data_IF_399279213207
#
_entry.id   IF_399279213207
#
_cell.length_a   1.000
_cell.length_b   1.000
_cell.length_c   1.000
_cell.angle_alpha   90.00
_cell.angle_beta   90.00
_cell.angle_gamma   90.00
#
_symmetry.space_group_name_H-M   'P 1'
#
loop_
_entity.id
_entity.type
_entity.pdbx_description
1 polymer ?
#
# COMPACT_ATOMS: atom_id res chain seq x y z
N UNK A 1 20.67 -18.01 -24.86
CA UNK A 1 21.11 -17.24 -23.94
C UNK A 1 19.36 -16.70 -23.58
N UNK A 2 18.58 -16.86 -22.52
CA UNK A 2 17.01 -16.78 -22.67
C UNK A 2 17.63 -15.10 -21.24
N UNK A 3 16.84 -14.44 -21.91
CA UNK A 3 16.78 -12.82 -20.80
C UNK A 3 15.15 -12.60 -20.54
N UNK A 4 15.13 -12.66 -19.33
CA UNK A 4 13.84 -12.11 -18.69
C UNK A 4 13.93 -10.68 -18.75
N UNK A 5 13.08 -9.98 -19.11
CA UNK A 5 13.09 -8.48 -18.88
C UNK A 5 12.03 -7.75 -18.41
N UNK A 6 10.72 -8.33 -18.02
CA UNK A 6 9.58 -7.88 -17.88
C UNK A 6 9.39 -7.91 -15.98
N UNK A 7 9.78 -6.89 -15.45
CA UNK A 7 10.02 -6.63 -14.07
C UNK A 7 8.94 -5.88 -13.72
N UNK A 8 8.52 -5.07 -14.54
CA UNK A 8 7.01 -4.34 -14.28
C UNK A 8 5.94 -5.52 -13.82
N UNK A 9 6.00 -7.21 -13.99
CA UNK A 9 4.77 -8.09 -13.97
C UNK A 9 5.87 -8.68 -12.63
N UNK A 10 6.73 -8.83 -12.24
CA UNK A 10 7.28 -9.31 -11.39
C UNK A 10 9.08 -9.84 -10.83
N UNK A 11 9.65 -9.29 -9.86
CA UNK A 11 11.12 -9.66 -10.23
C UNK A 11 11.45 -10.93 -9.64
N UNK A 12 12.70 -11.10 -9.56
CA UNK A 12 13.78 -12.59 -8.68
C UNK A 12 13.76 -12.07 -7.65
N UNK A 13 13.52 -12.67 -6.74
CA UNK A 13 13.92 -12.57 -5.29
C UNK A 13 15.44 -12.77 -5.14
N UNK A 14 15.83 -11.69 -4.70
CA UNK A 14 17.53 -11.23 -3.76
C UNK A 14 17.89 -12.40 -3.22
N UNK A 15 19.87 -12.67 -3.53
CA UNK A 15 20.51 -13.22 -2.39
C UNK A 15 20.15 -13.03 -1.41
N UNK A 16 20.11 -11.80 -1.11
CA UNK A 16 20.01 -10.88 0.24
C UNK A 16 18.80 -11.55 0.75
N UNK A 17 17.92 -11.01 -0.05
CA UNK A 17 16.71 -11.49 1.00
C UNK A 17 16.07 -13.01 0.95
N UNK A 18 16.86 -13.75 0.31
CA UNK A 18 16.71 -15.50 0.37
C UNK A 18 17.77 -15.80 1.99
N UNK A 19 18.63 -15.23 1.76
CA UNK A 19 19.55 -15.03 2.88
C UNK A 19 19.02 -15.24 4.38
N UNK A 20 18.42 -13.96 4.27
CA UNK A 20 18.00 -13.04 5.34
C UNK A 20 16.42 -13.96 6.09
N UNK A 21 15.73 -14.82 4.64
CA UNK A 21 14.59 -15.65 5.43
C UNK A 21 14.73 -16.66 5.82
N UNK A 22 15.77 -17.80 5.40
CA UNK A 22 16.37 -19.40 5.83
C UNK A 22 16.24 -18.91 7.28
N UNK A 23 16.82 -18.63 8.28
CA UNK A 23 16.65 -18.98 9.58
C UNK A 23 15.58 -18.71 10.40
N UNK A 24 14.39 -17.91 9.18
CA UNK A 24 13.33 -17.60 9.97
C UNK A 24 12.08 -18.71 9.55
N UNK A 25 12.71 -19.68 8.63
CA UNK A 25 12.37 -20.74 7.66
C UNK A 25 12.13 -22.14 8.51
N UNK A 26 13.37 -22.00 8.99
CA UNK A 26 14.12 -23.28 9.38
C UNK A 26 14.27 -23.12 11.30
N UNK A 27 14.87 -22.25 11.70
CA UNK A 27 15.26 -22.28 13.35
C UNK A 27 14.82 -21.02 13.78
N UNK A 28 14.51 -19.97 13.90
CA UNK A 28 13.44 -19.22 13.98
C UNK A 28 12.34 -18.93 13.75
N UNK A 29 11.10 -20.35 13.99
CA UNK A 29 10.02 -20.63 13.16
C UNK A 29 8.77 -20.20 14.36
N UNK A 30 8.77 -19.59 15.15
CA UNK A 30 8.25 -19.30 15.90
C UNK A 30 7.00 -18.56 15.39
N UNK A 31 5.73 -18.71 16.47
CA UNK A 31 4.85 -17.90 15.96
C UNK A 31 4.80 -16.31 16.73
N UNK A 32 4.69 -14.86 15.75
CA UNK A 32 4.80 -13.80 16.84
C UNK A 32 3.74 -14.03 17.78
N UNK A 33 2.52 -14.40 17.91
CA UNK A 33 1.12 -13.93 18.59
C UNK A 33 1.38 -15.33 19.69
N UNK A 34 2.56 -16.37 19.78
CA UNK A 34 2.67 -17.10 21.14
C UNK A 34 3.47 -15.70 22.21
N UNK A 35 3.38 -16.53 23.54
CA UNK A 35 3.73 -16.19 24.73
C UNK A 35 5.03 -16.05 24.90
N UNK A 36 5.49 -17.47 24.82
CA UNK A 36 6.71 -18.05 25.45
C UNK A 36 8.10 -17.24 24.18
N UNK A 37 9.31 -18.14 24.38
CA UNK A 37 10.37 -17.19 23.87
C UNK A 37 10.49 -16.99 22.47
N UNK A 38 10.05 -18.38 22.38
CA UNK A 38 10.44 -18.43 20.36
C UNK A 38 9.24 -17.39 19.81
N UNK A 39 8.01 -17.04 20.23
CA UNK A 39 7.24 -16.21 19.84
C UNK A 39 7.47 -14.76 20.03
N UNK A 40 8.21 -14.60 21.24
CA UNK A 40 8.19 -13.07 21.69
C UNK A 40 10.12 -13.01 20.54
N UNK A 41 10.96 -14.25 20.41
CA UNK A 41 12.27 -13.49 19.38
C UNK A 41 11.01 -13.55 17.74
N UNK A 42 10.05 -13.87 17.59
CA UNK A 42 9.77 -13.64 16.00
C UNK A 42 8.96 -12.66 16.39
N UNK A 43 8.08 -12.21 17.07
CA UNK A 43 7.73 -10.75 17.18
C UNK A 43 8.52 -9.49 16.93
N UNK A 44 9.23 -9.64 18.10
CA UNK A 44 10.22 -8.65 17.98
C UNK A 44 10.98 -8.56 16.25
N UNK A 45 11.63 -9.46 15.61
CA UNK A 45 11.73 -9.58 14.54
C UNK A 45 10.86 -8.78 13.48
N UNK A 46 9.76 -9.14 13.63
CA UNK A 46 8.67 -8.24 12.56
C UNK A 46 8.15 -6.59 13.10
N UNK A 47 8.37 -6.64 14.43
CA UNK A 47 8.19 -5.12 14.61
C UNK A 47 10.18 -4.15 13.98
N UNK A 48 10.83 -5.01 14.14
CA UNK A 48 11.80 -4.04 13.75
C UNK A 48 12.07 -4.36 12.30
N UNK A 49 11.33 -5.01 11.25
CA UNK A 49 11.37 -5.18 9.71
C UNK A 49 10.24 -3.98 9.65
N UNK A 50 9.07 -3.44 10.28
CA UNK A 50 7.89 -3.03 10.53
C UNK A 50 8.85 -1.17 10.77
N UNK A 51 9.65 -1.33 11.85
CA UNK A 51 10.45 0.09 12.17
C UNK A 51 11.28 0.26 11.06
N UNK A 52 12.09 -0.40 10.56
CA UNK A 52 12.72 -0.07 9.07
C UNK A 52 12.15 0.21 7.67
N UNK A 53 11.33 -0.57 7.55
CA UNK A 53 10.03 -0.11 6.49
C UNK A 53 9.49 1.55 7.06
N UNK A 54 9.31 1.79 7.89
CA UNK A 54 8.90 3.28 8.40
C UNK A 54 9.82 4.25 7.82
N UNK A 55 11.04 3.92 8.13
CA UNK A 55 12.35 4.77 8.30
C UNK A 55 12.89 4.97 6.84
N UNK A 56 12.48 4.07 5.73
CA UNK A 56 12.94 4.01 4.30
C UNK A 56 11.34 5.25 3.96
N UNK A 57 10.39 5.07 4.28
CA UNK A 57 9.65 5.99 3.38
C UNK A 57 9.14 7.08 3.83
N UNK A 58 9.99 7.50 5.28
CA UNK A 58 10.16 8.31 5.97
C UNK A 58 8.72 8.50 6.69
N UNK A 59 8.35 7.67 7.02
CA UNK A 59 6.76 7.39 7.87
C UNK A 59 6.80 7.57 9.40
N UNK A 60 5.91 8.46 10.17
CA UNK A 60 6.13 8.94 11.10
C UNK A 60 4.53 8.08 11.57
N UNK A 61 4.48 7.44 12.82
CA UNK A 61 3.67 7.03 13.52
C UNK A 61 3.23 5.39 13.34
N UNK A 62 1.97 4.67 14.07
CA UNK A 62 1.59 3.24 13.67
C UNK A 62 1.24 2.58 13.09
N UNK A 63 0.94 3.59 11.79
CA UNK A 63 -0.28 3.18 10.69
C UNK A 63 0.41 2.04 9.85
N UNK A 64 1.17 1.18 9.89
CA UNK A 64 1.97 0.39 8.48
C UNK A 64 1.60 -1.14 9.11
N UNK A 65 0.44 -1.93 8.24
CA UNK A 65 -0.44 -3.01 8.48
C UNK A 65 0.58 -3.86 7.42
N UNK A 66 1.20 -4.84 7.74
CA UNK A 66 1.40 -5.95 6.86
C UNK A 66 0.23 -6.93 6.22
N UNK A 67 0.57 -7.03 4.48
CA UNK A 67 -0.41 -7.44 3.82
C UNK A 67 0.14 -8.86 2.76
N UNK A 68 -0.53 -9.12 2.59
CA UNK A 68 -0.02 -10.34 1.35
C UNK A 68 0.60 -9.92 -0.12
N UNK A 69 0.34 -8.60 -0.29
CA UNK A 69 0.51 -8.09 -1.29
C UNK A 69 -0.25 -6.75 -1.58
N UNK A 70 0.31 -6.12 -2.33
CA UNK A 70 -0.05 -4.90 -3.33
C UNK A 70 -1.75 -4.84 -3.35
N UNK A 71 -2.24 -6.31 -3.66
CA UNK A 71 -3.69 -6.13 -4.12
C UNK A 71 -4.85 -6.31 -2.97
N UNK A 72 -4.10 -6.62 -1.97
CA UNK A 72 -4.93 -6.68 -0.87
C UNK A 72 -4.56 -5.27 0.25
N UNK A 73 -3.65 -4.90 -0.23
CA UNK A 73 -3.57 -3.41 0.12
C UNK A 73 -4.38 -2.06 -0.15
N UNK A 74 -4.79 -2.07 -1.39
CA UNK A 74 -5.12 -1.28 -2.43
C UNK A 74 -7.05 -1.65 -2.06
N UNK A 75 -7.05 -3.07 -2.03
CA UNK A 75 -8.68 -3.08 -1.89
C UNK A 75 -8.80 -2.60 -0.22
N UNK A 76 -7.79 -3.27 0.96
CA UNK A 76 -8.10 -2.60 2.19
C UNK A 76 -8.26 -0.79 2.82
N UNK A 77 -7.22 -0.40 1.68
CA UNK A 77 -8.07 0.88 1.56
C UNK A 77 -9.03 1.92 1.11
N UNK A 78 -9.23 0.92 -0.19
CA UNK A 78 -10.59 2.00 -0.94
C UNK A 78 -11.48 1.15 0.07
N UNK A 79 -11.82 0.12 0.42
CA UNK A 79 -13.19 -0.20 1.43
C UNK A 79 -13.35 0.37 2.79
N UNK A 80 -11.79 0.89 2.84
CA UNK A 80 -11.58 1.67 4.34
C UNK A 80 -11.84 2.65 4.40
N UNK A 81 -11.94 3.65 3.26
CA UNK A 81 -11.79 5.23 3.14
C UNK A 81 -13.80 5.11 2.80
N UNK A 82 -14.02 3.81 1.77
CA UNK A 82 -15.23 4.29 1.22
C UNK A 82 -16.87 3.90 2.53
N UNK A 83 -15.84 3.07 3.59
CA UNK A 83 -16.62 2.62 4.81
C UNK A 83 -16.79 4.16 5.75
N UNK A 84 -15.84 4.40 6.24
CA UNK A 84 -15.41 5.84 6.83
C UNK A 84 -16.14 7.26 6.36
N UNK A 85 -15.93 6.87 4.74
CA UNK A 85 -16.65 8.47 4.07
C UNK A 85 -18.12 7.94 4.04
N UNK A 86 -19.08 6.95 4.22
CA UNK A 86 -20.20 6.53 4.15
C UNK A 86 -21.16 6.88 5.74
N UNK A 87 -20.15 6.87 6.61
CA UNK A 87 -20.49 7.32 8.20
C UNK A 87 -20.74 8.49 8.23
N UNK A 88 -19.90 9.55 7.10
CA UNK A 88 -20.49 11.01 7.10
C UNK A 88 -21.23 11.59 6.08
N UNK A 89 -21.90 11.23 5.54
CA UNK A 89 -22.44 11.09 3.82
C UNK A 89 -21.97 11.31 2.76
N UNK A 90 -20.56 10.96 2.64
CA UNK A 90 -19.41 10.84 1.81
C UNK A 90 -19.54 9.81 0.77
N UNK A 91 -19.96 9.74 -0.16
CA UNK A 91 -20.23 8.56 -0.96
C UNK A 91 -19.39 8.06 -1.91
N UNK A 92 -18.47 9.42 -2.85
CA UNK A 92 -17.96 9.73 -4.06
C UNK A 92 -16.96 9.36 -4.14
N UNK A 93 -16.09 8.30 -5.07
CA UNK A 93 -14.41 7.88 -4.92
C UNK A 93 -14.23 8.16 -6.63
N UNK A 94 -12.59 9.11 -6.49
CA UNK A 94 -12.22 9.26 -7.83
C UNK A 94 -11.16 8.60 -7.88
N UNK A 95 -11.01 7.62 -8.73
CA UNK A 95 -9.62 6.99 -9.38
C UNK A 95 -9.54 7.60 -10.28
N UNK A 96 -7.93 7.18 -11.03
CA UNK A 96 -7.38 7.33 -12.36
C UNK A 96 -8.13 6.17 -13.69
N UNK A 97 -7.93 6.43 -14.49
CA UNK A 97 -8.32 5.80 -15.39
C UNK A 97 -7.53 4.86 -15.94
N UNK A 98 -6.52 4.69 -15.77
CA UNK A 98 -5.26 4.44 -15.67
C UNK A 98 -4.42 2.93 -14.67
N UNK A 99 -5.20 2.64 -13.44
CA UNK A 99 -5.17 2.52 -12.40
C UNK A 99 -4.79 0.83 -12.54
N UNK A 100 -4.26 0.13 -11.55
CA UNK A 100 -4.34 -1.38 -12.06
C UNK A 100 -5.83 -1.98 -11.54
N UNK A 101 -5.63 -3.50 -11.55
CA UNK A 101 -7.05 -4.09 -11.67
C UNK A 101 -7.35 -3.74 -9.81
N UNK A 102 -6.29 -3.52 -9.17
CA UNK A 102 -6.58 -4.14 -7.57
C UNK A 102 -7.15 -2.63 -7.12
N UNK A 103 -7.08 -1.42 -7.88
CA UNK A 103 -8.02 -0.34 -7.39
C UNK A 103 -9.06 -0.52 -8.39
N UNK A 104 -8.85 -0.79 -9.83
CA UNK A 104 -9.98 -0.89 -10.72
C UNK A 104 -11.12 -1.41 -10.11
N UNK A 105 -10.69 -3.15 -10.64
CA UNK A 105 -12.15 -3.62 -9.28
C UNK A 105 -12.91 -3.81 -8.32
N UNK A 106 -12.29 -3.38 -7.15
CA UNK A 106 -12.85 -2.45 -6.02
C UNK A 106 -13.67 -1.12 -6.06
N UNK A 107 -13.27 -0.20 -6.97
CA UNK A 107 -14.07 0.58 -7.42
C UNK A 107 -15.53 0.56 -7.71
N UNK A 108 -15.39 -0.66 -8.65
CA UNK A 108 -16.39 -1.28 -9.50
C UNK A 108 -17.22 -1.94 -8.98
N UNK A 109 -16.82 -2.32 -7.77
CA UNK A 109 -17.50 -3.00 -6.45
C UNK A 109 -18.24 -2.13 -5.59
N UNK A 110 -17.62 -0.93 -5.65
CA UNK A 110 -18.28 0.08 -4.89
C UNK A 110 -19.25 1.08 -5.36
N UNK A 111 -19.60 0.62 -6.65
CA UNK A 111 -20.43 1.40 -7.64
C UNK A 111 -21.60 0.50 -7.68
N UNK A 112 -21.60 -0.95 -7.51
CA UNK A 112 -22.17 -1.60 -7.31
C UNK A 112 -23.41 -1.57 -6.02
N UNK A 113 -22.30 -1.04 -4.90
CA UNK A 113 -22.60 -0.68 -3.68
C UNK A 113 -23.65 0.57 -3.29
N UNK A 114 -24.12 1.51 -4.37
CA UNK A 114 -24.72 2.89 -4.39
C UNK A 114 -23.02 3.56 -4.01
N UNK A 115 -22.17 3.45 -4.38
CA UNK A 115 -20.96 4.81 -4.32
C UNK A 115 -20.87 5.09 -5.83
N UNK A 116 -20.54 6.64 -6.05
CA UNK A 116 -20.52 6.91 -7.21
C UNK A 116 -18.86 7.00 -7.22
N UNK A 117 -18.67 6.67 -8.58
CA UNK A 117 -17.00 6.45 -9.14
C UNK A 117 -16.93 7.92 -9.88
N UNK A 118 -15.77 8.48 -9.86
CA UNK A 118 -14.87 8.78 -11.10
C UNK A 118 -13.92 8.81 -11.84
N UNK A 119 -13.71 8.19 -12.79
CA UNK A 119 -12.12 7.61 -13.38
C UNK A 119 -11.87 9.12 -13.88
N UNK A 120 -10.73 9.58 -13.67
CA UNK A 120 -10.07 10.80 -14.31
C UNK A 120 -9.53 10.37 -15.04
N UNK A 121 -9.74 11.18 -16.11
CA UNK A 121 -8.93 10.79 -17.72
C UNK A 121 -7.31 11.15 -17.47
N UNK A 122 -6.70 11.09 -18.16
CA UNK A 122 -5.47 11.36 -18.16
C UNK A 122 -4.71 11.73 -19.58
N UNK A 123 -3.70 12.31 -19.73
CA UNK A 123 -2.88 12.96 -21.27
C UNK A 123 -2.58 11.71 -21.73
N UNK A 124 -2.23 11.92 -22.87
CA UNK A 124 -1.52 11.50 -24.12
C UNK A 124 -0.53 10.61 -23.49
N UNK A 125 0.23 11.19 -22.21
CA UNK A 125 1.44 10.42 -21.92
C UNK A 125 1.06 9.86 -20.71
N UNK A 126 0.03 9.70 -20.21
CA UNK A 126 -0.85 8.73 -18.97
C UNK A 126 -0.55 9.87 -17.57
N UNK A 127 -0.56 11.00 -17.64
CA UNK A 127 -0.61 12.01 -16.77
C UNK A 127 -1.88 12.47 -16.09
N UNK A 128 -2.18 12.37 -14.70
CA UNK A 128 -3.45 13.15 -14.57
C UNK A 128 -2.92 14.54 -13.85
N UNK A 129 -3.95 14.93 -14.31
CA UNK A 129 -3.39 16.81 -14.91
C UNK A 129 -4.36 17.06 -13.22
N UNK A 130 -3.73 18.13 -12.56
CA UNK A 130 -4.23 18.63 -10.63
C UNK A 130 -5.24 19.47 -11.15
N UNK A 131 -5.86 19.99 -12.01
CA UNK A 131 -6.92 20.82 -12.58
C UNK A 131 -8.28 20.36 -13.00
N UNK A 132 -8.00 18.66 -13.56
CA UNK A 132 -8.86 17.80 -13.59
C UNK A 132 -9.35 17.19 -12.16
N UNK A 133 -8.38 16.95 -11.68
CA UNK A 133 -8.41 15.96 -10.50
C UNK A 133 -9.37 17.52 -9.93
N UNK A 134 -9.03 18.67 -9.56
CA UNK A 134 -9.90 19.39 -8.64
C UNK A 134 -11.07 19.53 -9.30
N UNK A 135 -11.12 19.70 -10.67
CA UNK A 135 -12.28 20.01 -11.06
C UNK A 135 -13.69 18.64 -10.35
N UNK A 136 -12.87 17.91 -10.48
CA UNK A 136 -13.36 16.17 -9.71
C UNK A 136 -13.89 16.60 -8.66
N UNK A 137 -13.55 17.20 -7.78
CA UNK A 137 -13.87 16.75 -6.40
C UNK A 137 -15.47 17.62 -6.38
N UNK A 138 -16.16 17.01 -5.69
CA UNK A 138 -17.30 17.81 -4.88
C UNK A 138 -17.47 17.26 -3.35
N UNK A 139 -18.58 18.07 -2.58
CA UNK A 139 -18.19 17.76 -1.21
C UNK A 139 -18.79 16.35 -0.48
N UNK A 140 -19.29 15.76 -1.59
CA UNK A 140 -19.61 14.33 -0.78
C UNK A 140 -18.25 13.40 -1.72
N UNK A 141 -17.32 13.87 -1.72
CA UNK A 141 -15.91 12.85 -2.24
C UNK A 141 -15.24 12.71 -0.74
N UNK A 142 -15.26 11.24 -0.96
CA UNK A 142 -14.71 10.59 0.64
C UNK A 142 -12.87 10.41 -0.14
N UNK A 143 -12.98 9.63 -1.56
CA UNK A 143 -11.39 9.17 -1.54
C UNK A 143 -11.10 9.65 -3.14
N UNK A 144 -9.88 10.06 -2.80
CA UNK A 144 -8.98 10.39 -4.43
C UNK A 144 -7.98 8.76 -4.14
N UNK A 145 -8.05 8.35 -5.12
CA UNK A 145 -7.13 7.04 -5.37
C UNK A 145 -6.02 7.58 -6.83
N UNK A 146 -4.90 7.70 -6.94
CA UNK A 146 -4.32 7.61 -8.14
C UNK A 146 -2.74 6.84 -7.89
N UNK A 147 -2.59 5.85 -8.93
CA UNK A 147 -1.33 5.08 -8.52
C UNK A 147 -0.44 6.31 -8.35
N UNK A 148 1.25 5.63 -8.01
CA UNK A 148 1.96 6.82 -8.25
C UNK A 148 3.17 6.78 -9.09
N UNK A 149 2.97 5.42 -9.74
CA UNK A 149 3.40 4.92 -11.04
C UNK A 149 3.46 4.07 -11.70
N UNK A 150 2.78 4.18 -12.90
CA UNK A 150 2.24 3.26 -13.83
C UNK A 150 2.65 2.21 -14.31
N UNK A 151 2.42 0.89 -13.99
CA UNK A 151 3.18 -0.53 -14.65
C UNK A 151 3.54 -0.97 -15.82
N UNK A 152 2.57 0.01 -17.13
CA UNK A 152 2.39 -0.40 -18.26
C UNK A 152 3.02 0.67 -19.25
N UNK A 153 3.02 2.20 -18.93
CA UNK A 153 3.77 2.90 -19.56
C UNK A 153 4.53 4.02 -18.78
N UNK A 154 5.14 3.30 -17.47
CA UNK A 154 6.25 3.66 -16.81
C UNK A 154 5.59 5.54 -16.28
N UNK A 155 4.77 5.76 -16.80
CA UNK A 155 4.55 7.45 -16.35
C UNK A 155 4.37 7.37 -14.83
N UNK A 156 5.41 8.33 -14.34
CA UNK A 156 5.16 8.74 -12.70
C UNK A 156 4.11 10.08 -12.80
N UNK A 157 3.03 9.98 -11.43
CA UNK A 157 2.21 11.11 -11.28
C UNK A 157 2.74 12.13 -10.56
N UNK A 158 1.93 13.11 -10.65
CA UNK A 158 2.20 14.43 -9.57
C UNK A 158 1.91 14.03 -8.51
N UNK A 159 1.97 13.21 -7.51
CA UNK A 159 1.43 12.64 -6.70
C UNK A 159 1.31 13.83 -5.46
N UNK A 160 2.45 14.29 -4.64
CA UNK A 160 2.20 15.20 -3.77
C UNK A 160 1.56 16.76 -4.49
N UNK A 161 1.46 16.95 -5.50
CA UNK A 161 0.27 17.75 -5.78
C UNK A 161 -1.00 17.63 -5.87
N UNK A 162 -1.24 16.46 -6.53
CA UNK A 162 -2.56 15.85 -6.17
C UNK A 162 -2.90 15.46 -4.39
N UNK A 163 -2.06 15.12 -3.80
CA UNK A 163 -2.53 14.65 -2.08
C UNK A 163 -2.61 16.38 -1.87
N UNK A 164 -1.98 17.23 -2.00
CA UNK A 164 -1.64 18.71 -1.07
C UNK A 164 -3.60 19.36 -1.59
N UNK A 165 -3.93 18.86 -3.25
CA UNK A 165 -5.01 19.07 -3.51
C UNK A 165 -6.17 18.55 -2.56
N UNK A 166 -6.08 17.44 -2.33
CA UNK A 166 -6.82 16.36 -1.47
C UNK A 166 -7.13 16.84 -0.26
N UNK A 167 -5.85 17.68 -0.05
CA UNK A 167 -5.75 17.48 1.70
C UNK A 167 -6.54 19.32 2.16
N UNK A 168 -6.32 20.21 1.06
CA UNK A 168 -7.12 21.39 0.62
C UNK A 168 -8.45 21.25 1.02
N UNK A 169 -9.08 20.12 0.10
CA UNK A 169 -10.79 19.67 0.31
C UNK A 169 -11.11 18.94 1.38
N UNK A 170 -10.50 17.95 2.13
CA UNK A 170 -10.59 17.57 3.40
C UNK A 170 -11.08 15.99 2.08
N UNK A 171 -10.65 15.97 1.74
CA UNK A 171 -11.13 14.21 0.73
C UNK A 171 -9.52 13.61 1.35
N UNK A 172 -9.64 12.08 1.51
CA UNK A 172 -8.51 11.38 1.81
C UNK A 172 -7.93 11.05 -0.18
N UNK A 173 -6.51 11.06 0.19
CA UNK A 173 -5.70 10.29 -0.69
C UNK A 173 -4.66 8.97 -0.40
N UNK A 174 -4.82 7.93 -1.49
CA UNK A 174 -4.98 6.84 -1.69
C UNK A 174 -3.55 6.90 -2.98
N UNK A 175 -2.50 6.49 -2.84
CA UNK A 175 -1.40 6.21 -4.01
C UNK A 175 -0.96 4.51 -3.82
N UNK A 176 -1.26 3.77 -4.89
CA UNK A 176 -0.66 2.09 -5.44
C UNK A 176 0.20 2.43 -5.72
N UNK A 177 1.48 2.66 -4.69
CA UNK A 177 2.92 3.05 -4.74
C UNK A 177 3.81 1.44 -5.21
N UNK A 178 3.21 0.30 -5.69
CA UNK A 178 3.61 -0.73 -6.12
C UNK A 178 5.14 -0.71 -7.01
N UNK A 179 4.67 -0.03 -7.88
CA UNK A 179 5.84 -0.02 -8.89
C UNK A 179 6.90 1.19 -8.70
N UNK A 180 6.24 2.14 -7.93
CA UNK A 180 7.20 2.99 -7.60
C UNK A 180 8.19 2.52 -6.33
N UNK A 181 7.61 1.78 -4.76
CA UNK A 181 8.55 1.25 -3.89
C UNK A 181 9.94 0.73 -4.42
N UNK A 182 11.27 0.70 -3.68
CA UNK A 182 12.32 0.81 -4.31
C UNK A 182 12.89 0.99 -5.88
N UNK A 183 12.19 1.57 -6.27
CA UNK A 183 12.71 2.29 -7.78
C UNK A 183 12.76 4.12 -7.79
N UNK A 184 11.95 4.67 -6.63
CA UNK A 184 12.09 6.30 -6.72
C UNK A 184 12.05 6.39 -5.45
N UNK A 185 12.35 7.53 -4.68
CA UNK A 185 11.85 8.01 -3.15
C UNK A 185 10.71 8.22 -3.12
N UNK A 186 10.44 7.43 -2.32
CA UNK A 186 9.01 8.06 -0.79
C UNK A 186 9.51 8.82 0.16
N UNK A 187 9.09 9.52 0.34
CA UNK A 187 8.87 10.60 1.93
C UNK A 187 7.54 11.02 2.05
N UNK A 188 7.00 10.22 3.35
CA UNK A 188 5.45 10.43 3.37
C UNK A 188 5.71 11.48 4.06
N UNK A 189 6.51 12.35 4.40
CA UNK A 189 6.06 13.92 5.18
C UNK A 189 6.27 14.83 4.45
N UNK A 190 6.73 14.46 2.77
CA UNK A 190 6.24 15.42 1.68
C UNK A 190 4.60 15.27 1.21
N UNK A 191 4.72 14.05 0.62
CA UNK A 191 3.43 13.31 0.33
C UNK A 191 2.80 13.50 1.05
N UNK A 192 2.41 13.25 1.70
CA UNK A 192 1.61 13.75 3.03
C UNK A 192 0.22 12.57 2.60
N UNK A 193 0.52 11.51 1.73
CA UNK A 193 -0.98 10.60 1.59
C UNK A 193 -1.14 10.05 3.17
N UNK A 194 -2.85 9.46 3.02
CA UNK A 194 -3.60 8.96 4.11
C UNK A 194 -3.07 7.73 4.03
N UNK A 195 -2.88 7.02 2.91
CA UNK A 195 -2.76 5.60 2.11
C UNK A 195 -2.06 5.68 1.22
N UNK A 196 -1.02 4.53 1.57
CA UNK A 196 0.01 3.90 0.70
C UNK A 196 0.04 2.36 0.24
N UNK A 197 0.14 1.57 -0.69
CA UNK A 197 -0.14 0.60 -0.70
C UNK A 197 1.16 -0.13 -1.44
N UNK A 198 1.66 -1.02 -1.00
CA UNK A 198 3.31 -1.72 -1.49
C UNK A 198 3.13 -3.00 -1.56
N UNK A 199 4.24 -3.75 -2.01
CA UNK A 199 4.37 -5.41 -2.94
C UNK A 199 5.85 -5.12 -3.05
N UNK A 200 6.20 -6.08 -2.03
CA UNK A 200 7.84 -6.68 -2.38
C UNK A 200 8.27 -7.13 -3.20
N UNK A 201 7.77 -8.17 -3.99
CA UNK A 201 7.90 -8.92 -5.23
C UNK A 201 8.14 -8.00 -6.54
N UNK A 202 8.12 -6.40 -6.47
CA UNK A 202 8.43 -5.77 -7.56
C UNK A 202 9.50 -4.83 -7.40
N UNK A 203 10.32 -5.04 -6.34
CA UNK A 203 11.98 -4.92 -6.01
C UNK A 203 12.34 -5.94 -5.02
N UNK A 204 12.70 -6.91 -5.69
CA UNK A 204 13.50 -8.40 -5.67
C UNK A 204 12.77 -8.58 -4.08
N UNK A 205 12.01 -8.29 -3.55
CA UNK A 205 11.28 -9.17 -2.55
C UNK A 205 10.44 -10.32 -2.90
N UNK A 206 10.14 -11.02 -1.68
CA UNK A 206 9.39 -12.37 -2.02
C UNK A 206 7.77 -11.95 -1.99
N UNK A 207 7.35 -12.85 -3.05
CA UNK A 207 5.69 -13.17 -3.08
C UNK A 207 4.88 -12.76 -2.38
N UNK A 208 3.55 -12.82 -1.86
CA UNK A 208 2.98 -12.94 -0.99
C UNK A 208 3.60 -11.91 0.69
N UNK A 209 4.05 -10.78 0.20
CA UNK A 209 4.27 -10.12 1.14
C UNK A 209 4.05 -8.19 0.58
N UNK A 210 3.28 -7.42 1.17
CA UNK A 210 3.27 -6.31 0.96
C UNK A 210 2.59 -5.34 2.36
N UNK A 211 2.27 -4.51 2.23
CA UNK A 211 2.00 -3.35 3.22
C UNK A 211 0.99 -2.35 2.92
N UNK A 212 0.26 -2.26 3.78
CA UNK A 212 -0.86 -0.56 3.79
C UNK A 212 0.01 0.22 5.19
N UNK A 213 0.28 1.22 4.19
CA UNK A 213 0.49 3.13 5.12
C UNK A 213 -1.14 3.31 5.40
N UNK A 214 -1.24 3.33 6.24
CA UNK A 214 -2.42 4.40 6.48
C UNK A 214 -2.10 5.33 8.16
N UNK A 215 -1.94 6.98 7.77
CA UNK A 215 -1.66 8.04 7.98
C UNK A 215 -2.19 7.86 9.64
N UNK A 216 -1.70 8.22 10.50
CA UNK A 216 -2.13 8.49 11.94
C UNK A 216 -3.05 9.42 12.02
N UNK A 217 -4.26 8.82 12.81
CA UNK A 217 -5.77 9.64 13.34
C UNK A 217 -6.69 8.50 12.13
N UNK A 218 -6.40 8.04 11.47
CA UNK A 218 -7.53 7.52 10.53
C UNK A 218 -8.13 6.10 11.69
N UNK A 219 -9.09 6.02 11.81
CA UNK A 219 -10.09 4.93 12.26
C UNK A 219 -10.03 3.60 11.18
N UNK A 220 -8.68 2.87 11.43
CA UNK A 220 -8.54 1.52 10.84
C UNK A 220 -9.36 0.30 10.76
N UNK A 221 -10.79 -0.14 10.31
CA UNK A 221 -11.55 -1.16 10.21
C UNK A 221 -10.24 -2.45 9.77
N UNK A 222 -11.11 -3.08 10.11
CA UNK A 222 -10.46 -4.95 9.80
C UNK A 222 -10.84 -5.04 8.29
N UNK A 223 -10.07 -5.68 7.73
CA UNK A 223 -10.23 -6.15 6.54
C UNK A 223 -10.32 -7.65 6.50
N UNK A 224 -9.73 -8.13 7.48
CA UNK A 224 -9.83 -10.00 7.49
C UNK A 224 -9.97 -9.94 9.25
N UNK A 225 -11.48 -10.48 9.63
CA UNK A 225 -11.39 -10.66 10.48
C UNK A 225 -11.09 -12.38 11.27
N UNK A 226 -11.06 -12.22 12.70
CA UNK A 226 -10.22 -13.69 13.07
C UNK A 226 -9.33 -12.97 14.48
N UNK A 227 -8.03 -13.26 14.13
CA UNK A 227 -7.03 -13.27 15.89
C UNK A 227 -6.49 -11.71 15.57
N UNK A 228 -5.56 -11.64 17.11
CA UNK A 228 -5.52 -10.28 17.35
C UNK A 228 -4.11 -9.79 16.16
N UNK A 229 -4.21 -10.12 15.11
CA UNK A 229 -2.83 -10.24 14.30
C UNK A 229 -2.90 -8.74 13.71
N UNK A 230 -1.81 -7.90 13.39
CA UNK A 230 -1.93 -6.74 12.90
C UNK A 230 -3.09 -5.75 13.88
N UNK A 231 -2.69 -5.45 15.04
CA UNK A 231 -3.34 -5.06 16.17
C UNK A 231 -5.03 -5.44 16.21
N UNK A 232 -5.31 -6.39 15.70
CA UNK A 232 -6.34 -6.54 15.83
C UNK A 232 -7.16 -6.10 14.12
N UNK A 233 -6.27 -5.53 13.23
CA UNK A 233 -6.78 -4.72 11.93
C UNK A 233 -6.24 -5.70 10.97
N UNK A 234 -5.59 -7.25 10.79
CA UNK A 234 -5.56 -7.89 9.60
C UNK A 234 -5.12 -9.53 10.29
N UNK A 235 -6.49 -10.30 10.59
CA UNK A 235 -5.99 -11.88 11.22
C UNK A 235 -4.83 -12.44 10.35
N UNK A 236 -4.78 -13.59 10.82
CA UNK A 236 -3.96 -14.20 10.02
C UNK A 236 -3.06 -14.47 10.25
N UNK A 237 -1.71 -15.77 10.62
CA UNK A 237 -0.30 -15.63 10.61
C UNK A 237 0.34 -14.87 9.21
N UNK A 238 1.54 -14.17 9.96
CA UNK A 238 2.17 -13.72 8.64
C UNK A 238 3.51 -14.08 8.00
N UNK A 239 3.30 -13.79 6.61
CA UNK A 239 4.67 -14.48 6.63
C UNK A 239 5.85 -13.83 6.65
N UNK A 240 6.29 -14.01 7.94
CA UNK A 240 7.43 -13.63 8.97
C UNK A 240 8.52 -13.57 8.40
N UNK A 241 9.06 -14.57 7.53
CA UNK A 241 10.44 -14.87 7.13
C UNK A 241 10.68 -13.42 5.49
N UNK A 242 9.38 -13.44 4.96
CA UNK A 242 9.39 -12.39 3.67
C UNK A 242 9.33 -10.88 4.61
N UNK A 243 9.04 -10.65 5.55
CA UNK A 243 8.67 -9.67 6.23
C UNK A 243 10.14 -8.86 6.82
N UNK A 244 11.02 -9.84 7.10
CA UNK A 244 12.26 -9.50 7.44
C UNK A 244 13.65 -9.51 6.59
N UNK A 245 13.62 -10.37 5.28
CA UNK A 245 13.74 -9.73 4.11
C UNK A 245 13.67 -8.36 3.94
N UNK A 246 12.53 -7.98 3.70
CA UNK A 246 12.46 -6.40 3.17
C UNK A 246 12.82 -5.59 3.96
N UNK A 247 13.33 -5.63 5.07
CA UNK A 247 14.30 -4.70 5.53
C UNK A 247 15.06 -4.59 5.02
N UNK A 248 16.00 -5.39 3.93
CA UNK A 248 16.81 -4.93 3.82
C UNK A 248 17.05 -4.58 2.10
N UNK A 249 15.83 -4.73 1.62
CA UNK A 249 15.57 -4.56 0.11
C UNK A 249 15.09 -2.42 -0.12
N UNK A 250 14.21 -2.32 0.60
CA UNK A 250 14.24 -0.66 0.46
C UNK A 250 14.77 0.23 1.30
N UNK A 251 15.72 0.93 0.24
CA UNK A 251 16.39 1.65 0.90
C UNK A 251 16.11 3.25 0.12
N UNK A 252 16.06 4.63 0.90
CA UNK A 252 15.90 5.71 0.45
C UNK A 252 16.95 5.41 -0.61
N UNK A 253 16.80 5.39 -2.09
CA UNK A 253 17.23 6.07 -3.41
C UNK A 253 18.19 7.07 -3.33
#
# INVERSE_FOLDING_TARGET
MRVYADQAATTSLSKTALEAMLPWMTENFGNPSALYEEGRTARDAVETAREKIRASAACEGEGNYFTSGGTEADNWALQMAAAAGARIGKKHIIVSAIEHHAVLNPAKSLERQGFRVTYLPVTSEGVVLPETLEAAICPDTALVSVMYANNEVGTIQPVEELAEICRMHGVWFHTDAVQAAGHVEIDLTKLQADFLSVSAHKFHGPKGCGFLYVKNGFRTESLLEGGAQEKGKRAGPKMFPALWAWRRLWRRV
#
